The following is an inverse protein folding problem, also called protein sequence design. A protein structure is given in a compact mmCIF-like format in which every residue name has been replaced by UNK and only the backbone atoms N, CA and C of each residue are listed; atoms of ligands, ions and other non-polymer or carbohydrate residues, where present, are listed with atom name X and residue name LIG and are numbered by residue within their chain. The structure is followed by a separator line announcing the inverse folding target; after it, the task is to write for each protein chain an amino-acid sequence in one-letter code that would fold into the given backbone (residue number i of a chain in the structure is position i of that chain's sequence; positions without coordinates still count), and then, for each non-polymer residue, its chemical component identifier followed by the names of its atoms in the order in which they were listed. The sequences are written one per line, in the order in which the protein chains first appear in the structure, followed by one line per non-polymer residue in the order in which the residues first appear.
data_IF_250467195142
#
_entry.id   IF_250467195142
#
_cell.length_a   1.000
_cell.length_b   1.000
_cell.length_c   1.000
_cell.angle_alpha   90.00
_cell.angle_beta   90.00
_cell.angle_gamma   90.00
#
_symmetry.space_group_name_H-M   'P 1'
#
loop_
_entity.id
_entity.type
_entity.pdbx_description
1 polymer ?
#
# COMPACT_ATOMS: atom_id res chain seq x y z
N UNK A 1 -17.76 18.31 31.93
CA UNK A 1 -16.43 17.20 32.04
C UNK A 1 -16.68 16.08 33.48
N UNK A 2 -16.70 16.40 34.71
CA UNK A 2 -17.45 15.42 35.43
C UNK A 2 -18.44 14.25 35.22
N UNK A 3 -19.32 14.93 34.63
CA UNK A 3 -20.46 13.90 34.28
C UNK A 3 -20.17 13.06 33.16
N UNK A 4 -18.82 13.13 32.50
CA UNK A 4 -18.57 12.88 30.94
C UNK A 4 -17.62 11.88 31.39
N UNK A 5 -16.62 12.14 32.71
CA UNK A 5 -15.89 11.16 33.14
C UNK A 5 -16.51 9.96 34.14
N UNK A 6 -17.96 10.07 34.02
CA UNK A 6 -18.69 9.12 35.18
C UNK A 6 -19.34 8.14 34.17
N UNK A 7 -19.60 8.80 32.83
CA UNK A 7 -20.35 7.82 32.00
C UNK A 7 -19.29 7.16 31.06
N UNK A 8 -17.71 7.05 30.78
CA UNK A 8 -16.58 6.75 30.55
C UNK A 8 -16.18 5.57 31.66
N UNK A 9 -16.11 6.07 33.08
CA UNK A 9 -16.06 5.09 33.78
C UNK A 9 -16.94 3.60 33.85
N UNK A 10 -18.85 4.15 33.78
CA UNK A 10 -19.48 3.10 33.77
C UNK A 10 -19.87 2.21 32.72
N UNK A 11 -19.24 2.62 31.01
CA UNK A 11 -19.03 2.30 30.18
C UNK A 11 -17.72 1.17 30.22
N UNK A 12 -17.06 1.45 30.48
CA UNK A 12 -15.62 0.54 30.84
C UNK A 12 -16.05 -0.41 31.59
N UNK A 13 -16.78 -0.57 32.64
CA UNK A 13 -17.05 -1.56 33.79
C UNK A 13 -18.54 -2.80 33.18
N UNK A 14 -18.88 -2.06 32.24
CA UNK A 14 -19.91 -2.69 30.98
C UNK A 14 -19.30 -4.05 30.25
N UNK A 15 -18.07 -3.21 29.80
CA UNK A 15 -17.30 -3.87 28.90
C UNK A 15 -16.61 -4.91 29.59
N UNK A 16 -15.96 -5.21 30.74
CA UNK A 16 -14.91 -6.16 31.11
C UNK A 16 -15.89 -7.47 31.80
N UNK A 17 -17.54 -7.48 31.87
CA UNK A 17 -18.47 -8.12 32.48
C UNK A 17 -18.66 -9.40 31.23
N UNK A 18 -18.30 -8.67 30.10
CA UNK A 18 -18.94 -9.95 29.19
C UNK A 18 -17.52 -10.56 27.99
N UNK A 19 -17.36 -12.33 29.00
CA UNK A 19 -17.03 -12.75 28.55
C UNK A 19 -16.83 -13.28 26.72
N UNK A 20 -16.26 -13.03 26.01
CA UNK A 20 -16.15 -14.15 24.76
C UNK A 20 -17.02 -14.39 23.85
N UNK A 21 -16.99 -14.12 22.58
CA UNK A 21 -17.89 -14.79 21.72
C UNK A 21 -19.38 -14.36 21.31
N UNK A 22 -19.28 -13.14 20.71
CA UNK A 22 -20.65 -12.17 20.68
C UNK A 22 -20.85 -10.93 19.53
N UNK A 23 -19.79 -10.43 18.78
CA UNK A 23 -19.86 -9.41 18.51
C UNK A 23 -20.30 -9.61 16.52
N UNK A 24 -20.05 -10.73 16.15
CA UNK A 24 -20.26 -11.22 14.63
C UNK A 24 -21.39 -11.62 14.71
N UNK A 25 -22.53 -12.18 15.48
CA UNK A 25 -23.55 -12.29 15.20
C UNK A 25 -24.59 -11.14 15.65
N UNK A 26 -24.88 -9.93 16.20
CA UNK A 26 -25.31 -8.95 15.90
C UNK A 26 -25.14 -8.29 14.92
N UNK A 27 -23.73 -7.94 14.27
CA UNK A 27 -23.96 -7.21 12.93
C UNK A 27 -25.08 -7.97 11.82
N UNK A 28 -25.45 -9.23 12.04
CA UNK A 28 -26.24 -9.67 10.73
C UNK A 28 -27.24 -9.04 10.65
N UNK A 29 -28.00 -8.88 11.96
CA UNK A 29 -29.48 -8.16 12.46
C UNK A 29 -29.60 -7.01 12.03
N UNK A 30 -29.25 -6.16 11.46
CA UNK A 30 -29.56 -4.68 10.91
C UNK A 30 -29.49 -4.21 9.55
N UNK A 31 -30.32 -5.65 8.97
CA UNK A 31 -30.43 -5.14 7.68
C UNK A 31 -31.27 -5.00 7.38
N UNK A 32 -32.38 -3.84 7.84
CA UNK A 32 -33.32 -2.89 7.38
C UNK A 32 -32.94 -1.27 7.04
N UNK A 33 -32.15 -1.29 6.32
CA UNK A 33 -31.85 0.13 6.30
C UNK A 33 -32.67 0.92 5.28
N UNK A 34 -34.03 0.66 4.60
CA UNK A 34 -34.78 0.78 4.00
C UNK A 34 -35.86 1.75 4.44
N UNK A 35 -36.18 1.19 6.10
CA UNK A 35 -36.77 2.50 6.88
C UNK A 35 -36.46 3.48 7.32
N UNK A 36 -35.09 3.64 7.59
CA UNK A 36 -34.91 4.90 8.43
C UNK A 36 -35.20 6.35 7.27
N UNK A 37 -35.05 6.41 6.15
CA UNK A 37 -35.68 8.15 5.55
C UNK A 37 -36.96 7.82 5.93
N UNK A 38 -38.02 7.40 6.03
CA UNK A 38 -39.65 7.81 6.27
C UNK A 38 -39.64 8.04 7.75
N UNK A 39 -39.24 7.34 9.18
CA UNK A 39 -39.07 7.62 10.18
C UNK A 39 -38.46 8.68 10.62
N UNK A 40 -37.84 9.27 9.62
CA UNK A 40 -36.92 10.41 10.44
C UNK A 40 -37.63 11.88 9.74
N UNK A 41 -37.78 11.40 8.19
CA UNK A 41 -39.03 12.48 7.58
C UNK A 41 -40.07 13.18 8.40
N UNK A 42 -40.67 12.25 9.32
CA UNK A 42 -42.40 12.19 9.72
C UNK A 42 -42.04 13.44 11.32
N UNK A 43 -41.09 13.59 11.67
CA UNK A 43 -40.69 13.98 13.19
C UNK A 43 -40.14 15.24 13.09
N UNK A 44 -39.92 16.23 11.99
CA UNK A 44 -39.02 17.61 12.11
C UNK A 44 -40.16 18.80 12.25
N UNK A 45 -40.22 18.89 13.21
CA UNK A 45 -40.28 20.47 13.92
C UNK A 45 -39.09 21.23 13.53
N UNK A 46 -39.48 22.94 12.70
CA UNK A 46 -39.55 23.89 12.52
C UNK A 46 -38.15 24.46 13.26
N UNK A 47 -37.20 23.84 14.39
CA UNK A 47 -36.42 24.65 15.13
C UNK A 47 -34.99 24.17 14.54
N UNK A 48 -34.58 25.09 13.76
CA UNK A 48 -33.24 25.21 13.17
C UNK A 48 -31.59 25.42 14.00
N UNK A 49 -32.06 25.78 15.30
CA UNK A 49 -31.06 25.57 16.74
C UNK A 49 -30.85 24.29 16.57
N UNK A 50 -32.10 23.69 17.01
CA UNK A 50 -32.36 22.10 17.60
C UNK A 50 -31.56 21.33 16.44
N UNK A 51 -31.73 21.56 15.16
CA UNK A 51 -31.48 20.38 14.25
C UNK A 51 -29.82 21.04 14.03
N UNK A 52 -29.48 21.96 14.12
CA UNK A 52 -27.82 22.24 14.39
C UNK A 52 -27.28 21.38 15.74
N UNK A 53 -27.35 21.73 16.65
CA UNK A 53 -27.59 20.95 17.84
C UNK A 53 -27.27 19.23 17.65
N UNK A 54 -28.57 18.76 17.06
CA UNK A 54 -28.52 17.02 17.04
C UNK A 54 -27.69 16.82 16.04
N UNK A 55 -27.48 17.92 15.06
CA UNK A 55 -26.63 17.37 13.78
C UNK A 55 -24.93 17.83 14.55
N UNK A 56 -24.74 18.48 15.15
CA UNK A 56 -22.99 18.42 16.08
C UNK A 56 -23.39 17.31 16.90
N UNK A 57 -23.90 16.94 17.38
CA UNK A 57 -24.18 15.62 18.57
C UNK A 57 -23.75 14.03 17.61
N UNK A 58 -24.25 14.05 16.43
CA UNK A 58 -24.51 12.72 15.80
C UNK A 58 -23.38 12.81 14.74
N UNK A 59 -22.58 14.31 14.46
CA UNK A 59 -20.77 14.63 14.38
C UNK A 59 -20.14 13.71 15.09
N UNK A 60 -20.52 14.51 16.10
CA UNK A 60 -19.37 14.03 17.53
C UNK A 60 -19.92 12.54 17.83
N UNK A 61 -20.49 12.14 18.08
CA UNK A 61 -20.54 10.33 17.96
C UNK A 61 -19.93 9.28 16.97
N UNK A 62 -20.15 10.32 15.64
CA UNK A 62 -19.44 9.77 14.60
C UNK A 62 -17.61 9.77 14.53
N UNK A 63 -17.67 11.01 15.53
CA UNK A 63 -15.98 10.85 15.23
C UNK A 63 -15.80 10.15 16.73
N UNK A 64 -16.60 10.09 17.54
CA UNK A 64 -15.81 9.30 18.61
C UNK A 64 -16.03 7.78 18.53
N UNK A 65 -16.86 7.60 17.62
CA UNK A 65 -17.08 6.17 17.09
C UNK A 65 -16.02 5.63 16.05
N UNK A 66 -15.36 6.63 15.05
CA UNK A 66 -14.09 6.69 14.32
C UNK A 66 -13.29 6.21 15.39
N UNK A 67 -12.83 7.33 16.56
CA UNK A 67 -11.95 7.44 17.11
C UNK A 67 -11.61 6.28 17.98
N UNK A 68 -12.62 5.40 18.05
CA UNK A 68 -12.36 4.15 18.89
C UNK A 68 -12.09 3.14 18.37
N UNK A 69 -12.71 2.99 17.01
CA UNK A 69 -12.44 2.04 15.83
C UNK A 69 -10.64 1.98 15.43
N UNK A 70 -10.62 3.48 15.43
CA UNK A 70 -8.92 3.08 15.43
C UNK A 70 -8.09 2.65 16.00
N UNK A 71 -8.54 3.70 17.60
CA UNK A 71 -7.42 2.54 18.70
C UNK A 71 -7.79 1.24 18.77
N UNK A 72 -9.24 0.99 18.45
CA UNK A 72 -9.25 -0.36 18.60
C UNK A 72 -7.96 -1.48 18.02
N UNK A 73 -7.84 -0.95 16.11
CA UNK A 73 -7.16 -1.55 15.66
C UNK A 73 -6.02 -1.62 15.83
N UNK A 74 -5.25 -0.37 16.40
CA UNK A 74 -4.66 -0.24 17.24
C UNK A 74 -3.98 -1.19 18.51
N UNK A 75 -4.69 -1.31 18.93
CA UNK A 75 -4.97 -2.48 20.11
C UNK A 75 -4.94 -3.53 20.07
N UNK A 76 -5.28 -4.28 18.45
CA UNK A 76 -4.91 -5.05 17.95
C UNK A 76 -3.92 -5.57 17.36
N UNK A 77 -3.22 -4.48 17.16
CA UNK A 77 -2.00 -4.65 16.03
C UNK A 77 -1.06 -4.63 17.44
N UNK A 78 -1.15 -4.01 18.48
CA UNK A 78 -0.60 -3.98 19.97
C UNK A 78 -0.49 -5.64 20.68
N UNK A 79 -1.43 -6.16 20.51
CA UNK A 79 -1.94 -7.76 21.36
C UNK A 79 -1.58 -9.00 20.42
N UNK A 80 -1.22 -8.98 19.43
CA UNK A 80 -0.72 -9.87 18.43
C UNK A 80 0.67 -10.68 18.73
N UNK A 81 1.11 -11.08 19.99
CA UNK A 81 2.01 -12.01 20.64
C UNK A 81 1.56 -13.72 19.60
N UNK A 82 1.87 -13.92 19.31
CA UNK A 82 1.29 -15.30 18.93
C UNK A 82 -0.15 -15.51 18.45
N UNK A 83 -0.35 -15.50 17.65
CA UNK A 83 -1.25 -16.04 15.81
C UNK A 83 -0.71 -16.03 14.06
N UNK A 84 -0.10 -16.62 13.50
CA UNK A 84 0.36 -16.05 12.54
C UNK A 84 -0.88 -16.58 11.94
N UNK A 85 -2.17 -16.95 11.85
CA UNK A 85 -2.92 -16.61 10.31
C UNK A 85 -4.51 -16.50 10.94
N UNK A 86 -5.02 -15.45 11.91
CA UNK A 86 -5.88 -14.75 12.45
C UNK A 86 -6.37 -13.82 12.53
N UNK A 87 -5.37 -12.78 12.28
CA UNK A 87 -5.18 -11.04 12.39
C UNK A 87 -4.22 -10.67 11.04
N UNK A 88 -4.73 -10.94 9.71
CA UNK A 88 -4.64 -9.85 8.83
C UNK A 88 -5.22 -8.99 8.37
N UNK A 89 -5.57 -7.65 8.48
CA UNK A 89 -6.16 -6.89 7.55
C UNK A 89 -5.93 -7.16 6.54
N UNK A 90 -6.53 -6.51 5.22
CA UNK A 90 -6.71 -6.82 3.83
C UNK A 90 -5.71 -5.77 4.10
N UNK A 91 -4.72 -6.33 3.91
CA UNK A 91 -3.46 -6.33 2.46
C UNK A 91 -4.21 -6.68 1.21
N UNK A 92 -3.69 -6.34 0.35
CA UNK A 92 -4.36 -7.22 -0.80
C UNK A 92 -4.06 -8.48 -1.47
N UNK A 93 -3.64 -9.35 -0.39
CA UNK A 93 -3.81 -10.44 -0.44
C UNK A 93 -5.43 -11.03 -1.26
N UNK A 94 -5.71 -11.23 -2.18
CA UNK A 94 -6.46 -11.33 -3.04
C UNK A 94 -7.31 -12.12 -2.47
N UNK A 95 -8.83 -11.70 -2.65
CA UNK A 95 -9.74 -12.82 -2.11
C UNK A 95 -10.10 -13.50 -3.06
N UNK A 96 -9.97 -15.38 -2.37
CA UNK A 96 -10.08 -16.33 -3.59
C UNK A 96 -10.99 -15.91 -4.63
N UNK A 97 -11.28 -16.98 -5.75
CA UNK A 97 -12.28 -16.67 -6.71
C UNK A 97 -13.52 -17.51 -6.01
N UNK A 98 -14.63 -17.06 -5.64
CA UNK A 98 -15.80 -17.41 -5.44
C UNK A 98 -15.47 -17.04 -3.77
N UNK A 99 -16.55 -16.04 -3.34
CA UNK A 99 -17.10 -16.36 -2.16
C UNK A 99 -18.78 -17.14 -1.52
N UNK A 100 -19.17 -18.25 -2.55
CA UNK A 100 -20.24 -19.04 -2.31
C UNK A 100 -19.73 -20.26 -1.42
N UNK A 101 -18.19 -20.98 -2.11
CA UNK A 101 -17.89 -21.75 -1.19
C UNK A 101 -17.11 -21.81 -0.15
N UNK A 102 -17.30 -21.35 1.22
CA UNK A 102 -16.99 -20.76 2.44
C UNK A 102 -16.48 -22.14 2.85
N UNK A 103 -17.12 -23.47 3.25
CA UNK A 103 -17.21 -24.60 3.47
C UNK A 103 -15.80 -25.74 2.70
N UNK A 104 -15.58 -25.36 2.08
CA UNK A 104 -15.05 -26.44 0.91
C UNK A 104 -12.96 -26.00 1.01
N UNK A 105 -12.39 -25.41 1.10
CA UNK A 105 -11.41 -24.49 1.32
C UNK A 105 -10.14 -24.60 2.48
N UNK A 106 -9.29 -25.82 2.40
CA UNK A 106 -8.63 -25.90 3.63
C UNK A 106 -7.51 -25.13 2.54
N UNK A 107 -7.25 -24.16 3.81
CA UNK A 107 -6.41 -22.60 3.86
C UNK A 107 -5.27 -22.76 3.18
N UNK A 108 -4.69 -24.05 2.40
CA UNK A 108 -3.32 -24.01 2.20
C UNK A 108 -2.54 -24.41 0.92
N UNK A 109 -3.77 -24.27 -0.18
CA UNK A 109 -3.11 -24.57 -1.54
C UNK A 109 -4.16 -23.40 -2.73
N UNK A 110 -4.64 -22.23 -2.20
CA UNK A 110 -5.19 -21.49 -3.44
C UNK A 110 -4.69 -19.83 -2.83
N UNK A 111 -3.80 -19.79 -3.68
CA UNK A 111 -3.53 -18.17 -2.90
C UNK A 111 -2.40 -17.81 -4.73
N UNK A 112 -2.86 -16.45 -4.85
CA UNK A 112 -1.81 -15.68 -5.62
C UNK A 112 -0.42 -15.38 -5.49
N UNK A 113 0.96 -15.83 -6.30
CA UNK A 113 2.27 -15.81 -6.38
C UNK A 113 2.63 -17.16 -6.34
N UNK A 114 1.63 -17.92 -5.97
CA UNK A 114 1.98 -19.65 -6.42
C UNK A 114 2.07 -20.41 -7.95
N UNK A 115 2.76 -21.40 -7.79
CA UNK A 115 3.13 -22.14 -9.19
C UNK A 115 1.70 -22.78 -9.22
N UNK A 116 0.71 -22.41 -10.23
CA UNK A 116 -0.20 -23.60 -10.78
C UNK A 116 0.16 -25.09 -11.27
N UNK A 117 -0.16 -26.15 -10.68
CA UNK A 117 -0.39 -27.50 -11.08
C UNK A 117 -1.31 -27.95 -11.60
N UNK A 118 -2.45 -26.89 -11.81
CA UNK A 118 -3.53 -27.60 -12.19
C UNK A 118 -3.90 -28.74 -11.96
N UNK A 119 -4.02 -29.15 -10.52
CA UNK A 119 -4.49 -29.93 -9.98
C UNK A 119 -6.27 -29.93 -9.70
N UNK A 120 -6.36 -30.96 -10.76
CA UNK A 120 -7.97 -31.50 -10.82
C UNK A 120 -8.87 -29.89 -11.39
N UNK A 121 -8.33 -29.40 -12.56
CA UNK A 121 -9.07 -28.24 -13.66
C UNK A 121 -9.66 -27.18 -12.61
N UNK A 122 -8.55 -26.90 -11.60
CA UNK A 122 -8.72 -25.49 -10.70
C UNK A 122 -7.86 -24.62 -10.53
N UNK A 123 -8.19 -23.56 -10.86
CA UNK A 123 -7.31 -22.17 -10.74
C UNK A 123 -6.63 -21.71 -9.40
N UNK A 124 -5.71 -22.77 -9.09
CA UNK A 124 -4.57 -22.74 -7.63
C UNK A 124 -3.59 -21.12 -7.93
N UNK A 125 -3.87 -20.12 -8.61
CA UNK A 125 -3.04 -19.38 -8.16
C UNK A 125 -3.99 -17.90 -8.84
N UNK A 126 -5.46 -17.83 -8.90
CA UNK A 126 -6.17 -16.81 -8.69
C UNK A 126 -6.12 -16.13 -10.26
N UNK A 127 -5.05 -16.57 -10.80
CA UNK A 127 -4.93 -15.88 -12.74
C UNK A 127 -6.10 -16.03 -13.42
N UNK A 128 -7.09 -16.83 -13.16
CA UNK A 128 -8.02 -16.81 -14.44
C UNK A 128 -7.76 -17.88 -14.88
N UNK A 129 -6.95 -18.70 -15.19
CA UNK A 129 -6.31 -19.52 -16.42
C UNK A 129 -6.46 -20.23 -15.76
N UNK A 130 -7.42 -21.66 -16.14
CA UNK A 130 -7.84 -23.31 -15.88
C UNK A 130 -8.45 -23.99 -16.28
N UNK A 131 -8.06 -25.24 -16.40
CA UNK A 131 -8.89 -26.37 -17.13
C UNK A 131 -8.18 -26.36 -18.48
N UNK A 132 -8.56 -27.49 -19.11
CA UNK A 132 -7.79 -28.65 -20.02
C UNK A 132 -8.55 -28.24 -21.48
N UNK A 133 -7.15 -27.36 -22.25
CA UNK A 133 -7.80 -27.20 -23.83
C UNK A 133 -7.77 -28.70 -24.71
N UNK A 134 -9.09 -28.67 -25.20
CA UNK A 134 -9.83 -29.89 -25.74
C UNK A 134 -8.82 -30.28 -26.66
N UNK A 135 -8.17 -29.81 -27.52
CA UNK A 135 -7.35 -30.05 -28.88
C UNK A 135 -5.79 -30.76 -28.88
N UNK A 136 -5.41 -30.76 -27.36
CA UNK A 136 -3.97 -31.39 -27.08
C UNK A 136 -4.35 -31.74 -25.49
N UNK A 137 -5.42 -31.92 -25.00
CA UNK A 137 -5.41 -32.61 -23.36
C UNK A 137 -4.49 -32.43 -22.59
N UNK A 138 -4.11 -30.71 -22.87
CA UNK A 138 -2.98 -30.35 -21.94
C UNK A 138 -3.82 -29.31 -21.19
N UNK A 139 -3.16 -29.06 -19.99
CA UNK A 139 -3.52 -27.78 -19.10
C UNK A 139 -3.17 -26.70 -19.50
N UNK A 140 -4.69 -25.63 -19.83
CA UNK A 140 -4.22 -24.36 -20.12
C UNK A 140 -3.25 -23.59 -19.65
N UNK A 141 -3.27 -23.68 -17.47
CA UNK A 141 -1.71 -23.26 -17.77
C UNK A 141 -0.86 -23.58 -17.88
N UNK A 142 -0.33 -24.78 -18.47
CA UNK A 142 0.75 -25.56 -19.00
C UNK A 142 1.06 -25.18 -20.10
N UNK A 143 0.13 -24.83 -20.92
CA UNK A 143 0.51 -24.58 -22.38
C UNK A 143 0.81 -22.97 -22.59
N UNK A 144 -0.24 -22.17 -21.50
CA UNK A 144 -0.02 -20.72 -21.71
C UNK A 144 1.00 -19.49 -20.89
N UNK A 145 1.20 -20.31 -19.56
CA UNK A 145 2.36 -20.00 -18.82
C UNK A 145 3.42 -20.59 -18.66
N UNK A 146 3.41 -22.14 -18.64
CA UNK A 146 4.68 -23.07 -18.33
C UNK A 146 5.30 -23.52 -19.45
N UNK A 147 5.57 -21.97 -20.25
CA UNK A 147 5.65 -22.63 -21.87
C UNK A 147 7.50 -23.28 -21.66
N UNK A 148 7.48 -24.16 -21.87
CA UNK A 148 9.10 -25.25 -21.48
C UNK A 148 9.45 -25.74 -23.41
N UNK A 149 8.66 -24.99 -24.25
CA UNK A 149 8.66 -25.40 -25.46
C UNK A 149 9.60 -24.43 -26.29
N UNK A 150 10.23 -23.51 -25.80
CA UNK A 150 11.35 -22.80 -26.06
C UNK A 150 12.48 -22.92 -25.25
N UNK A 151 13.51 -24.09 -25.37
CA UNK A 151 14.60 -24.20 -24.57
C UNK A 151 15.69 -23.02 -24.21
N UNK A 152 15.07 -22.28 -23.09
CA UNK A 152 15.16 -20.83 -22.61
C UNK A 152 14.02 -20.79 -21.37
N UNK A 153 14.71 -21.71 -20.47
CA UNK A 153 14.12 -21.32 -18.78
C UNK A 153 12.80 -20.86 -18.69
N UNK A 154 12.09 -22.19 -17.45
CA UNK A 154 11.26 -22.08 -16.43
C UNK A 154 10.53 -20.61 -16.25
N UNK A 155 9.26 -20.86 -16.77
CA UNK A 155 8.39 -19.64 -16.18
C UNK A 155 8.36 -18.63 -16.27
N UNK A 156 9.04 -17.57 -16.89
CA UNK A 156 9.47 -15.93 -16.31
C UNK A 156 8.29 -14.62 -16.09
N UNK A 157 7.28 -15.84 -15.57
CA UNK A 157 5.76 -14.99 -15.00
C UNK A 157 6.17 -15.02 -13.73
N UNK A 158 6.24 -13.35 -12.44
CA UNK A 158 6.45 -13.32 -11.53
C UNK A 158 5.47 -12.87 -10.82
N UNK A 159 5.33 -12.37 -9.65
CA UNK A 159 4.96 -11.45 -8.68
C UNK A 159 5.88 -9.77 -8.68
N UNK A 160 4.45 -8.59 -8.07
CA UNK A 160 5.15 -7.86 -7.83
C UNK A 160 5.02 -7.35 -6.58
N UNK A 161 5.84 -7.42 -5.94
CA UNK A 161 5.98 -6.89 -4.33
C UNK A 161 6.35 -5.81 -4.00
N UNK A 162 5.79 -4.59 -2.92
CA UNK A 162 6.14 -3.62 -2.06
C UNK A 162 6.31 -3.71 -1.21
N UNK A 163 7.74 -2.86 -0.70
CA UNK A 163 8.19 -3.34 0.72
C UNK A 163 8.36 -1.44 0.75
N UNK A 164 7.63 -1.04 1.67
CA UNK A 164 8.35 0.16 1.99
C UNK A 164 6.97 0.91 3.26
N UNK A 165 6.54 2.53 3.19
CA UNK A 165 5.84 3.03 4.33
C UNK A 165 4.83 3.64 3.67
N UNK A 166 4.10 4.69 3.69
CA UNK A 166 2.89 5.15 3.88
C UNK A 166 3.01 5.56 2.32
N UNK A 167 4.16 6.65 1.54
CA UNK A 167 3.64 6.69 0.26
C UNK A 167 3.98 5.55 -0.91
N UNK A 168 4.37 4.15 -0.42
CA UNK A 168 4.21 3.30 -0.79
C UNK A 168 3.16 2.38 -0.91
N UNK A 169 2.52 2.64 0.57
CA UNK A 169 0.61 2.10 0.35
C UNK A 169 -0.31 3.20 -0.08
N UNK A 170 0.51 3.99 -0.78
CA UNK A 170 -0.60 5.18 -1.31
C UNK A 170 -1.68 6.11 -0.29
N UNK A 171 -1.01 6.80 1.22
CA UNK A 171 -1.61 7.39 1.64
C UNK A 171 -1.76 8.02 0.79
N UNK A 172 -3.41 8.31 1.34
CA UNK A 172 -4.23 9.98 0.91
C UNK A 172 -5.31 10.01 1.44
N UNK A 173 -5.63 11.25 1.50
CA UNK A 173 -6.88 11.59 2.00
C UNK A 173 -7.85 12.71 0.90
N UNK A 174 -8.52 12.42 0.60
CA UNK A 174 -9.51 13.56 -0.39
C UNK A 174 -9.53 14.72 0.21
N UNK A 175 -9.41 15.66 -0.39
CA UNK A 175 -9.17 17.23 0.17
C UNK A 175 -10.77 17.31 0.18
N UNK A 176 -11.68 16.99 -0.62
CA UNK A 176 -13.31 17.10 -0.76
C UNK A 176 -13.74 16.67 0.62
N UNK A 177 -13.60 15.31 1.50
CA UNK A 177 -13.53 14.96 2.90
C UNK A 177 -13.56 15.69 3.84
N UNK A 178 -12.54 17.25 3.43
CA UNK A 178 -12.69 18.50 4.93
C UNK A 178 -14.27 18.88 4.71
N UNK A 179 -14.89 18.84 3.97
CA UNK A 179 -16.51 19.13 3.67
C UNK A 179 -16.86 17.87 3.90
N UNK A 180 -17.61 17.24 5.50
CA UNK A 180 -17.82 16.27 5.75
C UNK A 180 -19.22 15.46 5.07
N UNK A 181 -20.07 16.33 3.82
CA UNK A 181 -20.89 16.07 3.52
C UNK A 181 -20.93 15.74 2.23
N UNK A 182 -19.55 15.89 1.91
CA UNK A 182 -18.58 15.01 0.56
C UNK A 182 -17.63 13.46 1.23
N UNK A 183 -17.94 13.42 2.61
CA UNK A 183 -17.40 12.26 2.75
C UNK A 183 -18.13 10.91 2.31
N UNK A 184 -17.40 10.22 1.78
CA UNK A 184 -18.11 9.08 1.17
C UNK A 184 -17.28 7.84 1.49
N UNK A 185 -17.77 6.31 1.70
CA UNK A 185 -16.99 5.30 1.95
C UNK A 185 -15.62 5.28 3.14
N UNK A 186 -16.16 5.94 4.37
CA UNK A 186 -14.95 6.35 5.32
C UNK A 186 -15.13 4.94 6.38
N UNK A 187 -15.70 4.07 6.13
CA UNK A 187 -15.47 2.62 6.55
C UNK A 187 -14.28 2.32 5.66
N UNK A 188 -13.91 2.16 4.35
CA UNK A 188 -13.12 1.82 3.38
C UNK A 188 -11.98 2.75 3.75
N UNK A 189 -12.01 3.70 4.34
CA UNK A 189 -10.63 4.81 4.37
C UNK A 189 -10.35 4.03 5.59
N UNK A 190 -10.88 3.81 6.86
CA UNK A 190 -10.57 3.37 8.34
C UNK A 190 -10.27 1.96 8.40
N UNK A 191 -10.55 1.15 7.52
CA UNK A 191 -10.02 -0.09 7.30
C UNK A 191 -8.68 -0.40 6.85
N UNK A 192 -8.39 0.72 5.70
CA UNK A 192 -7.31 0.29 5.07
C UNK A 192 -6.18 1.54 5.00
N UNK A 193 -6.55 2.45 6.55
CA UNK A 193 -5.61 2.89 7.15
C UNK A 193 -5.41 4.48 6.21
N UNK A 194 -6.21 4.63 5.88
CA UNK A 194 -6.00 5.88 4.66
C UNK A 194 -5.08 5.84 3.09
N UNK A 195 -5.00 4.56 3.14
CA UNK A 195 -4.20 4.22 1.93
C UNK A 195 -4.89 3.40 0.80
N UNK A 196 -4.54 3.95 -0.38
CA UNK A 196 -5.27 3.49 -1.06
C UNK A 196 -4.09 2.27 -2.28
N UNK A 197 -3.86 1.27 -1.75
CA UNK A 197 -2.67 0.53 -2.65
C UNK A 197 -2.84 -0.11 -3.98
N UNK A 198 -4.39 0.15 -4.34
CA UNK A 198 -5.09 -0.23 -5.36
C UNK A 198 -4.75 0.52 -6.82
N UNK A 199 -4.19 2.01 -6.38
CA UNK A 199 -3.54 2.95 -6.92
C UNK A 199 -2.63 3.29 -6.94
N UNK A 200 -1.41 2.69 -6.07
CA UNK A 200 0.05 2.92 -5.95
C UNK A 200 0.40 3.14 -7.51
N UNK A 201 1.54 3.30 -7.75
CA UNK A 201 2.66 3.13 -8.54
C UNK A 201 3.09 2.14 -8.71
N UNK A 202 2.99 1.34 -8.07
CA UNK A 202 4.11 -0.14 -7.80
C UNK A 202 2.67 -1.32 -8.25
N UNK A 203 2.43 -1.46 -7.11
CA UNK A 203 1.06 -2.59 -7.08
C UNK A 203 -0.75 -2.31 -7.52
N UNK A 204 -0.98 -0.67 -7.71
CA UNK A 204 -2.14 -0.42 -8.31
C UNK A 204 -2.07 -0.87 -9.10
N UNK A 205 -3.54 -1.27 -9.33
CA UNK A 205 -4.65 -2.40 -10.25
C UNK A 205 -6.20 -2.03 -10.70
N UNK A 206 -6.36 -1.02 -10.07
CA UNK A 206 -7.47 0.05 -10.12
C UNK A 206 -7.66 0.89 -11.62
N UNK A 207 -7.38 0.16 -12.91
CA UNK A 207 -7.72 0.80 -14.04
C UNK A 207 -8.03 1.89 -14.70
N UNK A 208 -9.57 1.80 -14.48
CA UNK A 208 -10.34 3.31 -14.12
C UNK A 208 -9.74 3.96 -13.36
N UNK A 209 -9.34 3.94 -12.41
CA UNK A 209 -8.43 5.24 -11.79
C UNK A 209 -7.20 6.20 -12.14
N UNK A 210 -6.32 4.72 -12.58
CA UNK A 210 -4.44 4.79 -12.86
C UNK A 210 -4.33 4.57 -14.76
N UNK A 211 -5.35 4.02 -15.32
CA UNK A 211 -5.03 3.55 -16.52
C UNK A 211 -4.45 1.97 -16.91
N UNK A 212 -4.36 1.54 -17.46
CA UNK A 212 -4.04 0.22 -18.35
C UNK A 212 -2.75 0.42 -17.74
N UNK A 213 -1.47 1.47 -18.00
CA UNK A 213 -0.05 0.90 -17.74
C UNK A 213 0.09 2.25 -16.64
N UNK A 214 -0.74 2.34 -15.76
CA UNK A 214 -0.54 3.40 -14.41
C UNK A 214 0.21 2.53 -13.23
N UNK A 215 0.58 1.57 -13.38
CA UNK A 215 1.63 0.79 -12.45
C UNK A 215 2.50 -0.48 -13.13
N UNK A 216 3.58 -0.56 -12.26
CA UNK A 216 4.26 -1.75 -12.32
C UNK A 216 3.48 -3.08 -12.66
N UNK A 217 2.84 -2.95 -11.58
CA UNK A 217 1.85 -4.72 -11.48
C UNK A 217 1.18 -4.64 -13.04
N UNK A 218 0.62 -3.47 -13.48
CA UNK A 218 0.20 -3.51 -14.84
C UNK A 218 0.40 -3.55 -15.91
N UNK A 219 2.04 -2.62 -16.06
CA UNK A 219 2.93 -2.94 -17.15
C UNK A 219 3.30 -4.55 -17.29
N UNK A 220 3.75 -4.95 -16.13
CA UNK A 220 4.12 -6.11 -16.11
C UNK A 220 2.93 -7.22 -16.50
N UNK A 221 1.83 -7.33 -16.15
CA UNK A 221 0.53 -7.64 -16.65
C UNK A 221 0.02 -8.03 -18.39
N UNK A 222 0.35 -6.61 -19.25
CA UNK A 222 -0.12 -6.31 -20.31
C UNK A 222 0.80 -7.43 -21.10
N UNK A 223 2.55 -7.91 -20.37
CA UNK A 223 3.40 -8.47 -21.15
C UNK A 223 3.09 -9.66 -20.79
N UNK A 224 2.69 -10.44 -19.93
CA UNK A 224 2.14 -11.68 -19.59
C UNK A 224 0.91 -11.69 -18.58
N UNK A 225 -0.06 -12.24 -19.31
CA UNK A 225 -1.42 -12.17 -18.78
C UNK A 225 -1.49 -13.34 -17.22
N UNK A 226 -0.64 -14.07 -17.26
CA UNK A 226 -0.96 -14.75 -16.39
C UNK A 226 0.24 -14.30 -15.13
N UNK A 227 0.39 -12.96 -15.35
CA UNK A 227 0.73 -12.26 -14.01
C UNK A 227 -0.40 -11.95 -13.48
N UNK A 228 -1.77 -12.28 -13.68
CA UNK A 228 -2.79 -11.65 -13.17
C UNK A 228 -3.14 -11.88 -11.39
N UNK A 229 -3.50 -10.69 -11.06
CA UNK A 229 -3.17 -10.76 -9.48
C UNK A 229 -2.28 -11.54 -8.56
N UNK A 230 -0.98 -11.47 -9.44
CA UNK A 230 0.38 -11.46 -8.76
C UNK A 230 1.03 -10.36 -8.28
N UNK A 231 0.41 -9.71 -7.58
CA UNK A 231 0.63 -8.26 -6.41
C UNK A 231 1.06 -8.53 -5.13
N UNK A 232 2.16 -8.04 -4.29
CA UNK A 232 1.67 -7.89 -2.82
C UNK A 232 1.96 -5.94 -2.59
N UNK A 233 1.04 -5.84 -1.60
CA UNK A 233 1.50 -4.64 -0.82
C UNK A 233 1.66 -4.67 0.68
N UNK A 234 3.18 -4.82 1.01
CA UNK A 234 3.49 -4.53 2.11
C UNK A 234 3.96 -3.68 2.90
N UNK A 235 3.64 -2.69 2.08
CA UNK A 235 4.12 -1.30 2.83
C UNK A 235 3.20 -0.96 3.96
N UNK A 236 3.53 0.23 4.92
CA UNK A 236 2.39 0.64 6.09
C UNK A 236 2.83 1.57 6.56
N UNK A 237 1.81 2.59 6.77
CA UNK A 237 2.09 4.32 7.46
C UNK A 237 3.31 3.48 8.88
N UNK A 238 4.07 4.88 8.27
CA UNK A 238 5.40 4.69 9.20
C UNK A 238 6.75 3.45 9.06
N UNK A 239 6.24 2.81 7.98
CA UNK A 239 7.87 1.64 7.87
C UNK A 239 8.67 2.36 7.75
N UNK A 240 9.56 1.96 8.16
CA UNK A 240 11.34 2.27 8.32
C UNK A 240 12.12 1.24 7.99
N UNK A 241 13.28 1.38 7.65
CA UNK A 241 14.57 -0.09 7.50
C UNK A 241 14.04 -0.64 8.70
N UNK A 242 14.28 -0.34 9.63
CA UNK A 242 13.82 -0.91 11.34
C UNK A 242 12.93 -2.09 11.18
N UNK A 243 11.36 -1.69 10.22
CA UNK A 243 10.64 -2.60 10.40
C UNK A 243 11.29 -3.59 9.45
N UNK A 244 11.46 -4.00 8.20
CA UNK A 244 11.73 -4.54 7.42
C UNK A 244 12.04 -5.87 7.77
N UNK A 245 12.95 -6.22 8.34
CA UNK A 245 13.21 -7.70 9.07
C UNK A 245 12.24 -7.94 10.09
N UNK A 246 11.06 -7.38 9.99
CA UNK A 246 9.76 -7.80 11.10
C UNK A 246 8.57 -7.63 10.29
N UNK A 247 7.30 -7.31 10.68
CA UNK A 247 6.23 -7.43 10.07
C UNK A 247 6.20 -7.21 8.65
N UNK A 248 7.14 -6.32 8.23
CA UNK A 248 6.83 -6.36 6.85
C UNK A 248 7.26 -7.68 6.00
N UNK A 249 8.07 -8.39 6.20
CA UNK A 249 8.15 -9.99 6.18
C UNK A 249 7.58 -11.09 6.39
N UNK A 250 7.14 -10.51 7.61
CA UNK A 250 5.72 -11.16 8.26
C UNK A 250 4.40 -11.11 7.10
N UNK A 251 3.73 -10.10 7.15
CA UNK A 251 2.96 -9.60 5.77
C UNK A 251 3.23 -10.07 4.48
N UNK A 252 4.57 -10.77 4.41
CA UNK A 252 4.52 -11.15 3.05
C UNK A 252 3.69 -12.79 2.69
N UNK A 253 2.95 -13.18 2.04
CA UNK A 253 2.59 -14.14 1.55
C UNK A 253 3.54 -14.51 0.55
N UNK A 254 4.42 -15.81 0.87
CA UNK A 254 5.81 -16.15 0.04
C UNK A 254 6.09 -17.74 0.96
N UNK A 255 6.11 -18.45 -0.38
CA UNK A 255 6.84 -19.88 0.26
C UNK A 255 7.95 -20.34 -1.13
N UNK A 256 8.82 -21.37 -0.46
CA UNK A 256 9.38 -21.50 -1.67
C UNK A 256 9.52 -22.17 -2.90
N UNK A 257 8.15 -22.28 -2.58
CA UNK A 257 6.84 -22.47 -3.67
C UNK A 257 6.44 -21.70 -4.81
N UNK A 258 6.51 -20.29 -4.35
CA UNK A 258 6.05 -19.35 -4.88
C UNK A 258 6.62 -18.67 -6.34
N UNK A 259 5.71 -17.80 -6.39
CA UNK A 259 6.28 -17.82 -8.26
C UNK A 259 7.59 -16.51 -7.62
N UNK A 260 8.88 -16.57 -8.60
CA UNK A 260 9.91 -15.58 -8.52
C UNK A 260 9.14 -13.99 -8.58
N UNK A 261 9.38 -12.99 -7.82
CA UNK A 261 9.45 -11.79 -7.76
C UNK A 261 10.36 -10.83 -8.23
N UNK A 262 9.07 -9.60 -8.68
CA UNK A 262 10.43 -8.27 -8.99
C UNK A 262 9.83 -7.49 -7.59
N UNK A 263 10.81 -7.41 -6.87
CA UNK A 263 10.32 -6.13 -5.06
C UNK A 263 10.78 -5.11 -5.71
N UNK A 264 10.24 -3.74 -4.47
CA UNK A 264 10.67 -2.54 -4.44
C UNK A 264 10.77 -2.45 -3.25
N UNK A 265 11.90 -1.81 -2.76
CA UNK A 265 12.05 -1.53 -1.42
C UNK A 265 12.28 0.02 -1.08
N UNK A 266 11.03 0.69 -0.78
CA UNK A 266 11.08 2.14 -0.63
C UNK A 266 11.01 2.37 0.56
N UNK A 267 11.70 2.72 1.38
CA UNK A 267 11.17 3.19 2.72
C UNK A 267 11.91 4.64 2.69
N UNK A 268 11.41 5.48 2.17
CA UNK A 268 12.11 6.77 1.49
C UNK A 268 11.84 8.06 2.10
N UNK A 269 10.89 8.20 3.61
CA UNK A 269 11.06 9.02 4.48
C UNK A 269 11.40 8.70 5.73
N UNK A 270 10.79 7.76 6.52
CA UNK A 270 10.75 7.48 7.68
C UNK A 270 12.09 7.24 8.76
N UNK A 271 12.57 6.87 7.82
CA UNK A 271 14.15 6.97 8.97
C UNK A 271 14.88 8.53 8.95
N UNK A 272 14.60 9.90 8.32
CA UNK A 272 15.16 10.76 8.46
C UNK A 272 14.00 11.77 8.83
N UNK A 273 12.55 11.00 8.58
CA UNK A 273 11.58 12.38 9.28
C UNK A 273 11.58 12.05 10.87
N UNK A 274 11.86 12.69 11.56
CA UNK A 274 11.88 12.77 12.84
C UNK A 274 11.65 14.09 13.25
N UNK A 275 11.29 14.30 14.65
CA UNK A 275 11.35 15.17 15.37
C UNK A 275 12.68 16.18 15.49
N UNK A 276 13.96 15.46 15.84
CA UNK A 276 15.27 16.10 15.63
C UNK A 276 16.12 15.40 14.90
N UNK A 277 17.25 16.04 14.74
CA UNK A 277 18.56 15.40 13.78
C UNK A 277 19.02 14.41 14.52
N UNK A 278 18.99 13.83 15.54
CA UNK A 278 19.63 13.11 16.67
C UNK A 278 18.81 11.85 16.33
N UNK A 279 17.62 11.87 16.16
CA UNK A 279 16.84 10.72 16.09
C UNK A 279 16.77 9.98 14.48
N UNK A 280 17.01 10.67 14.17
CA UNK A 280 17.24 9.51 12.52
C UNK A 280 18.50 8.91 12.33
N UNK A 281 18.04 7.72 11.75
CA UNK A 281 18.66 6.46 11.52
C UNK A 281 20.24 6.84 10.94
N UNK A 282 21.26 6.27 11.52
CA UNK A 282 22.44 6.68 10.99
C UNK A 282 22.88 5.59 10.46
N UNK A 283 23.99 5.76 9.41
CA UNK A 283 24.25 5.14 7.92
C UNK A 283 24.36 3.47 8.57
N UNK A 284 25.29 3.60 9.35
CA UNK A 284 25.55 2.22 10.77
C UNK A 284 24.42 1.45 10.94
N UNK A 285 23.33 2.29 11.52
CA UNK A 285 22.18 1.56 11.71
C UNK A 285 21.64 1.01 10.33
N UNK A 286 21.45 2.25 9.42
CA UNK A 286 20.56 1.89 8.38
C UNK A 286 21.65 0.12 7.26
N UNK A 287 22.54 0.32 7.42
CA UNK A 287 23.21 -0.87 6.99
C UNK A 287 22.66 -2.09 7.70
N UNK A 288 22.97 -2.18 8.88
CA UNK A 288 22.94 -3.69 9.23
C UNK A 288 21.15 -4.04 9.98
N UNK A 289 20.56 -2.94 9.97
CA UNK A 289 18.92 -3.48 9.66
C UNK A 289 18.99 -3.60 8.45
N UNK A 290 18.83 -3.16 6.92
CA UNK A 290 19.19 -3.68 5.18
C UNK A 290 19.45 -5.00 5.49
N UNK A 291 21.01 -5.08 5.88
CA UNK A 291 21.41 -6.89 5.68
C UNK A 291 20.76 -7.32 6.52
N UNK A 292 20.44 -7.23 7.65
CA UNK A 292 18.93 -8.24 8.52
C UNK A 292 17.96 -8.67 7.42
N UNK A 293 17.37 -7.60 7.22
CA UNK A 293 16.37 -8.20 6.48
C UNK A 293 16.04 -8.65 5.29
N UNK A 294 17.70 -8.29 4.30
CA UNK A 294 17.76 -9.19 2.87
C UNK A 294 18.54 -10.42 3.22
N UNK A 295 19.08 -10.65 4.25
CA UNK A 295 19.10 -11.81 4.79
C UNK A 295 17.92 -12.83 5.12
N UNK A 296 16.92 -12.29 5.71
CA UNK A 296 15.77 -12.85 5.70
C UNK A 296 14.79 -13.09 4.74
N UNK A 297 14.68 -12.30 3.63
CA UNK A 297 13.87 -12.18 3.23
C UNK A 297 15.00 -13.20 1.77
N UNK A 298 16.45 -13.25 1.55
CA UNK A 298 16.77 -14.09 0.79
C UNK A 298 16.37 -15.33 0.90
N UNK A 299 16.46 -15.65 2.46
CA UNK A 299 16.47 -17.17 2.94
C UNK A 299 14.50 -17.68 2.11
N UNK A 300 13.77 -16.96 2.49
CA UNK A 300 12.25 -17.19 2.68
C UNK A 300 12.49 -17.05 0.49
N UNK A 301 12.88 -16.57 -0.51
CA UNK A 301 12.88 -16.23 -1.62
C UNK A 301 12.93 -17.50 -2.35
N UNK A 302 11.67 -17.87 -3.60
CA UNK A 302 12.34 -18.29 -4.75
C UNK A 302 13.43 -17.67 -5.71
N UNK A 303 14.07 -18.98 -5.86
CA UNK A 303 15.37 -18.01 -6.87
C UNK A 303 15.20 -17.12 -8.06
N UNK A 304 16.01 -17.15 -8.44
CA UNK A 304 15.72 -15.67 -9.48
C UNK A 304 14.81 -14.72 -9.32
N UNK A 305 14.43 -14.07 -8.39
CA UNK A 305 13.76 -13.04 -7.60
C UNK A 305 14.55 -11.89 -8.26
N UNK A 306 14.39 -10.87 -7.81
CA UNK A 306 14.84 -9.42 -8.34
C UNK A 306 14.30 -8.40 -6.85
N UNK A 307 15.49 -7.70 -6.57
CA UNK A 307 14.62 -6.34 -5.36
C UNK A 307 15.79 -5.10 -5.74
N UNK A 308 14.80 -4.11 -6.38
CA UNK A 308 15.01 -2.96 -6.21
C UNK A 308 15.59 -2.10 -5.04
N UNK A 309 16.05 -1.61 -4.75
CA UNK A 309 16.30 -0.95 -3.49
C UNK A 309 16.23 1.21 -3.78
N UNK A 310 15.07 0.78 -3.36
CA UNK A 310 15.20 3.00 -4.13
C UNK A 310 15.65 4.14 -2.85
N UNK A 311 16.57 4.59 -3.29
CA UNK A 311 16.84 5.81 -2.28
C UNK A 311 16.52 6.50 -1.51
N UNK A 312 16.53 7.08 -0.41
CA UNK A 312 15.31 8.64 -0.30
C UNK A 312 15.31 9.47 -0.72
N UNK A 313 14.18 9.88 -0.65
CA UNK A 313 13.67 11.44 -1.08
C UNK A 313 14.76 12.62 -0.64
N UNK A 314 15.05 13.71 -1.67
CA UNK A 314 15.38 14.92 -1.14
C UNK A 314 14.00 15.89 -0.48
N UNK A 315 13.89 14.94 0.53
CA UNK A 315 12.07 16.54 0.83
C UNK A 315 12.38 17.80 0.74
N UNK A 316 13.43 18.65 0.81
CA UNK A 316 13.35 19.75 0.64
C UNK A 316 12.59 20.37 -0.80
N UNK A 317 11.96 19.81 -1.84
CA UNK A 317 11.08 20.00 -2.14
C UNK A 317 9.67 20.33 -2.01
N UNK A 318 9.20 19.64 -0.26
CA UNK A 318 8.35 20.13 0.46
C UNK A 318 7.82 21.51 0.56
N UNK A 319 8.69 21.98 1.15
CA UNK A 319 8.75 23.10 2.05
C UNK A 319 9.23 23.81 0.61
N UNK A 320 9.78 23.99 0.08
CA UNK A 320 10.13 24.77 -1.42
C UNK A 320 8.78 24.96 -2.02
N UNK A 321 8.15 23.87 -2.07
CA UNK A 321 7.17 23.89 -3.21
C UNK A 321 5.72 24.12 -2.62
N UNK A 322 5.63 24.04 -1.02
CA UNK A 322 4.59 24.23 -0.38
C UNK A 322 4.07 25.39 0.45
N UNK A 323 4.79 25.69 1.19
CA UNK A 323 5.29 26.39 2.69
C UNK A 323 4.04 27.96 2.69
N UNK A 324 4.51 28.37 1.03
CA UNK A 324 3.62 29.58 1.03
C UNK A 324 2.14 29.44 0.22
N UNK A 325 1.85 28.53 -0.12
CA UNK A 325 0.44 27.84 -0.64
C UNK A 325 -0.48 27.73 0.76
N UNK A 326 -1.97 27.85 -0.05
CA UNK A 326 -2.88 27.87 0.48
C UNK A 326 -3.12 26.28 0.98
N UNK A 327 -3.17 25.83 1.55
CA UNK A 327 -3.39 23.91 2.23
C UNK A 327 -5.37 24.48 2.12
N UNK A 328 -5.93 23.22 1.98
CA UNK A 328 -7.59 22.99 1.78
C UNK A 328 -8.41 23.49 2.78
N UNK A 329 -7.70 23.75 3.90
CA UNK A 329 -8.41 24.33 4.84
C UNK A 329 -8.39 25.66 5.16
N UNK A 330 -7.93 26.26 3.90
CA UNK A 330 -7.81 27.80 4.06
C UNK A 330 -6.65 28.18 4.87
N UNK A 331 -5.73 27.80 5.22
CA UNK A 331 -4.19 28.20 5.99
C UNK A 331 -2.97 27.74 4.70
N UNK A 332 -1.90 28.35 5.38
CA UNK A 332 -0.52 28.47 4.36
C UNK A 332 0.14 26.62 4.91
N UNK A 333 0.50 26.43 4.11
CA UNK A 333 1.10 25.36 4.44
C UNK A 333 2.05 25.50 5.73
N UNK A 334 2.87 26.30 5.33
CA UNK A 334 3.99 26.47 6.79
C UNK A 334 3.28 27.09 7.90
N UNK A 335 1.90 27.61 7.92
CA UNK A 335 1.00 27.50 9.35
C UNK A 335 0.46 25.75 9.37
N UNK A 336 0.15 25.21 8.73
CA UNK A 336 -0.58 24.02 8.69
C UNK A 336 1.11 23.06 9.43
N UNK A 337 2.06 23.10 9.16
CA UNK A 337 3.10 22.44 9.57
C UNK A 337 3.48 22.85 11.06
N UNK A 338 3.52 24.86 11.20
CA UNK A 338 3.76 24.89 12.61
C UNK A 338 2.08 24.35 13.68
N UNK A 339 1.40 24.19 13.40
CA UNK A 339 0.13 23.98 14.06
C UNK A 339 0.75 22.06 14.29
N UNK A 340 0.77 21.30 13.53
CA UNK A 340 0.98 19.99 13.50
C UNK A 340 2.38 20.00 14.30
N UNK A 341 3.67 20.38 14.47
CA UNK A 341 4.59 20.65 15.22
C UNK A 341 4.32 21.03 17.13
N UNK A 342 3.13 22.21 16.80
CA UNK A 342 3.27 22.38 18.10
C UNK A 342 2.21 21.50 18.94
N UNK A 343 1.67 20.65 18.34
CA UNK A 343 0.48 19.76 18.42
C UNK A 343 1.48 18.28 18.68
N UNK A 344 2.66 18.30 18.27
CA UNK A 344 3.32 17.01 18.24
C UNK A 344 2.88 15.60 17.00
N UNK A 345 2.34 16.36 16.01
CA UNK A 345 1.63 15.25 15.01
C UNK A 345 2.22 15.63 13.97
N UNK A 346 3.32 16.49 13.77
CA UNK A 346 4.14 16.81 12.69
C UNK A 346 4.56 15.25 11.90
N UNK A 347 4.47 14.62 10.64
CA UNK A 347 4.93 13.67 10.03
C UNK A 347 6.17 13.83 10.08
N UNK A 348 7.18 15.12 9.58
CA UNK A 348 8.34 14.79 9.34
C UNK A 348 8.76 16.71 9.80
N UNK A 349 9.10 16.70 11.17
CA UNK A 349 9.76 18.49 11.53
C UNK A 349 10.67 18.47 10.57
N UNK A 350 11.32 17.93 10.44
CA UNK A 350 13.18 17.46 10.19
C UNK A 350 13.11 18.09 8.50
N UNK A 351 11.75 18.03 7.75
CA UNK A 351 12.00 18.72 6.24
C UNK A 351 10.30 19.78 6.40
N UNK A 352 9.62 19.71 7.40
CA UNK A 352 8.62 20.11 7.18
C UNK A 352 8.92 21.81 8.08
N UNK A 353 9.58 22.26 8.17
CA UNK A 353 10.20 23.48 9.45
C UNK A 353 10.71 24.54 8.22
N UNK A 354 10.66 25.95 8.96
CA UNK A 354 11.17 26.72 8.34
C UNK A 354 12.70 26.98 8.14
N UNK A 355 13.20 26.36 9.27
CA UNK A 355 14.79 26.07 9.31
C UNK A 355 15.39 25.28 7.96
N UNK A 356 15.53 25.82 7.09
CA UNK A 356 16.85 25.86 5.97
C UNK A 356 18.04 24.83 6.07
N UNK A 357 18.26 24.97 7.64
CA UNK A 357 19.54 24.20 7.84
C UNK A 357 19.32 23.02 8.76
N UNK A 358 18.33 22.75 9.35
CA UNK A 358 17.46 21.56 9.44
C UNK A 358 17.04 20.57 8.54
N UNK A 359 16.30 21.48 6.71
CA UNK A 359 16.10 20.88 6.32
C UNK A 359 17.42 20.29 4.93
N UNK A 360 18.44 21.03 5.15
CA UNK A 360 19.20 20.36 4.55
C UNK A 360 20.43 19.22 5.45
N UNK A 361 20.45 19.03 6.26
CA UNK A 361 20.73 18.01 7.47
C UNK A 361 20.45 17.16 7.55
N UNK A 362 19.06 17.15 6.85
CA UNK A 362 18.03 15.81 6.86
C UNK A 362 18.09 15.38 5.35
N UNK A 363 18.18 16.11 4.87
CA UNK A 363 18.36 15.81 3.14
C UNK A 363 19.55 15.08 2.53
N UNK A 364 20.68 15.94 3.49
CA UNK A 364 22.25 14.90 3.84
C UNK A 364 22.08 13.48 4.25
N UNK A 365 21.56 13.40 5.07
CA UNK A 365 21.21 12.29 5.78
C UNK A 365 20.48 11.08 4.73
N UNK A 366 19.59 11.56 4.66
CA UNK A 366 19.24 10.68 3.20
C UNK A 366 19.65 10.50 2.29
N UNK A 367 20.19 11.44 1.61
CA UNK A 367 21.51 11.24 1.20
C UNK A 367 22.58 10.00 1.33
N UNK A 368 22.99 10.26 2.60
CA UNK A 368 23.72 8.59 3.45
C UNK A 368 23.67 7.78 3.32
N UNK A 369 22.26 7.63 3.80
CA UNK A 369 21.37 6.49 3.46
C UNK A 369 21.28 5.80 2.30
N UNK A 370 20.74 6.39 1.07
CA UNK A 370 20.75 6.37 -0.04
C UNK A 370 22.63 5.72 -0.45
N UNK A 371 23.33 5.96 -0.13
CA UNK A 371 24.70 5.87 -0.74
C UNK A 371 24.64 4.21 -0.25
N UNK A 372 24.51 3.71 1.42
CA UNK A 372 24.16 2.83 2.03
C UNK A 372 23.49 1.71 0.87
N UNK A 373 22.63 1.80 0.73
CA UNK A 373 21.61 1.65 -0.25
C UNK A 373 22.60 1.05 -1.39
N UNK A 374 22.72 1.76 -2.00
CA UNK A 374 23.52 1.69 -3.31
C UNK A 374 24.81 0.98 -3.19
N UNK A 375 25.70 1.24 -2.29
CA UNK A 375 27.04 0.80 -1.87
C UNK A 375 26.84 -1.02 -1.67
N UNK A 376 25.43 -1.67 -0.62
CA UNK A 376 25.51 -2.99 -0.97
C UNK A 376 24.54 -3.60 -2.02
N UNK A 377 23.89 -2.90 -2.65
CA UNK A 377 23.46 -3.50 -3.91
C UNK A 377 24.46 -3.88 -5.07
N UNK A 378 25.91 -2.90 -4.95
CA UNK A 378 27.04 -3.16 -5.72
C UNK A 378 27.54 -4.44 -5.16
N UNK A 379 27.53 -4.63 -3.51
CA UNK A 379 28.72 -5.30 -3.07
C UNK A 379 28.40 -6.79 -2.44
N UNK A 380 26.60 -7.05 -1.80
CA UNK A 380 26.59 -7.95 -1.52
C UNK A 380 25.54 -8.94 -2.41
N UNK A 381 25.86 -10.22 -2.63
CA UNK A 381 25.69 -11.10 -3.12
C UNK A 381 24.57 -11.95 -2.75
N UNK A 382 23.42 -12.03 -2.85
CA UNK A 382 22.46 -13.45 -2.07
C UNK A 382 22.33 -14.32 -3.20
N UNK A 383 21.44 -14.93 -2.17
CA UNK A 383 21.60 -16.55 -3.33
C UNK A 383 20.56 -16.82 -4.13
N UNK A 384 18.86 -15.97 -3.69
CA UNK A 384 17.71 -16.71 -4.69
C UNK A 384 17.67 -15.25 -5.01
N UNK A 385 17.66 -13.72 -4.56
CA UNK A 385 17.80 -12.50 -4.75
C UNK A 385 18.72 -11.65 -5.95
N UNK A 386 18.74 -11.34 -7.00
CA UNK A 386 19.47 -9.52 -7.68
C UNK A 386 19.33 -8.68 -7.07
N UNK A 387 19.93 -8.25 -6.62
CA UNK A 387 19.84 -6.55 -5.69
C UNK A 387 20.19 -5.58 -7.19
N UNK A 388 19.66 -4.48 -7.09
CA UNK A 388 19.48 -3.39 -7.93
C UNK A 388 19.59 -1.97 -7.14
N UNK A 389 20.20 -1.08 -7.28
CA UNK A 389 19.68 0.53 -6.72
C UNK A 389 19.20 1.23 -7.93
N UNK A 390 18.11 2.06 -7.70
CA UNK A 390 18.33 3.31 -7.89
C UNK A 390 17.37 4.33 -7.41
N UNK A 391 18.44 5.74 -7.65
CA UNK A 391 17.72 7.25 -6.64
C UNK A 391 16.55 7.56 -6.70
N UNK A 392 15.93 7.43 -5.70
CA UNK A 392 15.04 8.24 -5.65
C UNK A 392 14.41 8.99 -6.85
N UNK A 393 13.24 8.84 -7.92
CA UNK A 393 13.52 9.66 -9.50
C UNK A 393 12.95 10.68 -9.18
N UNK A 394 12.90 11.90 -8.05
CA UNK A 394 12.73 13.41 -8.03
C UNK A 394 13.29 14.01 -9.20
N UNK A 395 14.08 14.14 -9.55
CA UNK A 395 15.16 14.70 -10.59
C UNK A 395 14.56 14.34 -11.74
N UNK A 396 14.34 13.34 -12.31
CA UNK A 396 13.35 13.01 -13.26
C UNK A 396 11.68 13.14 -13.09
N UNK A 397 11.10 13.75 -11.93
CA UNK A 397 9.54 13.59 -11.87
C UNK A 397 9.83 15.25 -12.01
N UNK A 398 10.45 16.21 -11.52
CA UNK A 398 10.57 17.80 -11.80
C UNK A 398 11.53 17.94 -13.78
N UNK A 399 12.23 17.40 -13.92
CA UNK A 399 12.16 17.65 -15.06
C UNK A 399 10.94 17.19 -16.14
N UNK A 400 9.79 16.01 -15.82
CA UNK A 400 8.97 16.22 -16.66
C UNK A 400 7.80 17.22 -16.31
N UNK A 401 7.74 17.56 -14.70
CA UNK A 401 6.90 18.40 -15.02
C UNK A 401 7.27 20.03 -14.97
N UNK A 402 8.44 20.08 -15.75
CA UNK A 402 9.24 21.43 -16.34
C UNK A 402 8.89 21.08 -17.79
N UNK A 403 9.07 19.69 -18.94
CA UNK A 403 8.68 19.61 -19.96
C UNK A 403 7.42 19.67 -20.59
N UNK A 404 5.89 19.09 -19.27
CA UNK A 404 5.22 19.34 -19.50
C UNK A 404 4.75 20.77 -19.38
N UNK A 405 5.22 22.04 -18.72
CA UNK A 405 4.64 22.93 -17.64
C UNK A 405 3.57 22.56 -16.96
N UNK A 406 3.77 21.53 -16.25
CA UNK A 406 2.92 21.18 -15.20
C UNK A 406 4.25 21.79 -13.34
N UNK A 407 2.93 22.47 -12.90
CA UNK A 407 3.75 23.14 -10.95
C UNK A 407 3.74 22.19 -10.65
N UNK A 408 5.67 21.67 -9.85
CA UNK A 408 6.18 20.58 -9.24
C UNK A 408 5.25 20.29 -8.08
N UNK A 409 4.21 21.00 -7.02
CA UNK A 409 3.53 21.46 -6.40
C UNK A 409 2.79 20.15 -6.35
N UNK A 410 2.26 19.72 -7.51
CA UNK A 410 1.05 18.83 -8.16
C UNK A 410 1.56 17.82 -7.87
N UNK A 411 2.92 16.89 -7.79
CA UNK A 411 3.87 15.97 -6.73
C UNK A 411 3.23 15.28 -5.49
N UNK A 412 2.64 16.52 -4.92
CA UNK A 412 2.92 16.43 -3.34
C UNK A 412 1.40 16.37 -3.15
N UNK A 413 0.88 14.78 -1.95
CA UNK A 413 -0.57 15.25 -2.01
C UNK A 413 -1.16 16.58 -1.23
N UNK A 414 -1.79 17.22 -1.59
CA UNK A 414 -2.36 18.21 -1.14
C UNK A 414 -3.50 18.14 0.43
N UNK A 415 -3.58 17.36 1.02
CA UNK A 415 -3.89 17.42 2.14
C UNK A 415 -2.76 17.44 3.29
N UNK A 416 -1.64 16.41 3.01
CA UNK A 416 -0.67 16.54 4.03
C UNK A 416 0.74 17.10 3.74
N UNK A 417 0.47 17.84 2.43
CA UNK A 417 1.34 18.50 1.61
C UNK A 417 3.15 17.72 2.20
N UNK A 418 2.99 16.10 1.81
CA UNK A 418 4.25 15.61 2.75
C UNK A 418 4.11 14.66 1.48
N UNK A 419 3.58 13.35 1.18
CA UNK A 419 3.19 11.92 0.47
C UNK A 419 3.30 12.71 -1.17
N UNK A 420 4.13 11.53 -1.82
CA UNK A 420 3.92 11.87 -2.93
C UNK A 420 2.44 11.62 -3.76
N UNK A 421 1.92 12.19 -4.40
CA UNK A 421 0.21 12.75 -5.01
C UNK A 421 0.18 11.33 -5.63
N UNK A 422 -0.82 10.66 -5.30
CA UNK A 422 -1.21 9.54 -6.10
C UNK A 422 -1.90 9.23 -6.75
N UNK A 423 -2.63 10.87 -7.13
CA UNK A 423 -3.37 10.92 -8.61
C UNK A 423 -3.12 11.38 -9.97
N UNK A 424 -1.72 11.80 -8.91
CA UNK A 424 -0.46 12.38 -10.19
C UNK A 424 0.88 12.00 -10.33
N UNK A 425 1.24 11.92 -9.21
CA UNK A 425 3.13 12.06 -9.04
C UNK A 425 3.31 10.39 -9.14
N UNK A 426 2.42 9.34 -8.47
CA UNK A 426 2.38 8.03 -8.77
C UNK A 426 2.75 7.49 -9.80
N UNK A 427 2.33 7.97 -11.35
CA UNK A 427 1.54 7.59 -11.79
C UNK A 427 3.27 7.85 -13.25
N UNK A 428 3.75 8.89 -12.92
CA UNK A 428 5.19 9.57 -13.33
C UNK A 428 6.01 8.73 -12.90
N UNK A 429 6.46 8.46 -11.41
CA UNK A 429 7.18 7.29 -10.92
C UNK A 429 7.09 6.00 -11.69
N UNK A 430 5.50 5.45 -11.75
CA UNK A 430 5.73 4.20 -12.07
C UNK A 430 6.18 4.47 -13.56
N UNK A 431 6.53 5.14 -14.80
CA UNK A 431 6.97 5.30 -15.82
C UNK A 431 7.94 5.54 -15.73
N UNK A 432 8.41 6.56 -14.88
CA UNK A 432 10.49 6.85 -14.94
C UNK A 432 10.86 5.35 -14.33
N UNK A 433 10.50 4.60 -13.09
CA UNK A 433 11.09 3.67 -13.36
C UNK A 433 11.13 2.27 -13.87
N UNK A 434 9.59 2.42 -14.77
CA UNK A 434 9.90 1.16 -15.73
C UNK A 434 10.65 1.74 -16.81
N UNK A 435 10.49 2.99 -17.21
CA UNK A 435 11.70 3.20 -17.93
C UNK A 435 13.36 3.10 -17.55
N UNK A 436 13.56 2.85 -16.16
CA UNK A 436 15.17 3.04 -15.55
C UNK A 436 14.76 1.13 -15.91
N UNK A 437 13.60 0.10 -15.64
CA UNK A 437 14.23 -0.92 -15.84
C UNK A 437 14.24 -1.38 -16.77
N UNK A 438 13.94 -0.46 -18.08
CA UNK A 438 13.91 -1.29 -19.19
C UNK A 438 14.90 -0.99 -20.02
N UNK A 439 15.59 0.40 -19.42
CA UNK A 439 17.60 0.56 -20.23
C UNK A 439 18.32 -0.26 -19.12
N UNK A 440 18.57 -0.61 -17.84
CA UNK A 440 19.31 -1.31 -17.22
C UNK A 440 18.94 -2.36 -16.59
N UNK A 441 18.01 -3.31 -16.50
CA UNK A 441 17.65 -4.40 -16.36
C UNK A 441 16.85 -4.71 -16.80
N UNK A 442 16.88 -5.00 -18.09
CA UNK A 442 15.60 -5.58 -19.27
C UNK A 442 15.12 -6.70 -19.02
N UNK A 443 16.37 -8.12 -18.35
CA UNK A 443 16.25 -9.19 -17.78
C UNK A 443 15.48 -9.16 -16.53
N UNK A 444 14.91 -7.94 -15.85
CA UNK A 444 14.15 -8.25 -14.77
C UNK A 444 12.39 -8.01 -15.02
N UNK A 445 12.67 -7.79 -16.38
CA UNK A 445 10.83 -7.47 -16.87
C UNK A 445 10.77 -8.91 -17.57
N UNK A 446 9.31 -9.09 -17.62
CA UNK A 446 8.72 -10.36 -18.12
C UNK A 446 8.65 -10.08 -19.76
N UNK A 447 9.44 -11.34 -20.23
CA UNK A 447 9.10 -11.33 -21.94
C UNK A 447 7.45 -11.10 -22.28
N UNK A 448 7.43 -10.64 -23.56
CA UNK A 448 5.91 -10.52 -24.08
C UNK A 448 5.07 -12.41 -24.45
N UNK A 449 4.47 -12.55 -23.66
CA UNK A 449 3.81 -13.90 -23.88
C UNK A 449 3.00 -14.16 -24.69
N UNK A 450 3.58 -14.89 -25.88
CA UNK A 450 3.31 -14.97 -27.19
C UNK A 450 1.51 -15.79 -27.19
N UNK A 451 1.19 -15.89 -25.99
CA UNK A 451 -0.89 -16.64 -25.88
C UNK A 451 -1.49 -15.28 -25.12
N UNK A 452 -0.86 -14.13 -25.46
CA UNK A 452 -1.47 -13.77 -24.28
C UNK A 452 -3.36 -13.08 -25.02
N UNK A 453 -2.92 -12.87 -26.31
CA UNK A 453 -4.23 -12.85 -27.31
C UNK A 453 -5.47 -14.54 -27.23
N UNK A 454 -4.56 -15.78 -27.08
CA UNK A 454 -5.35 -16.45 -26.85
C UNK A 454 -5.66 -16.96 -24.91
N UNK A 455 -4.68 -16.42 -24.64
CA UNK A 455 -5.67 -16.53 -23.00
C UNK A 455 -6.75 -15.62 -22.72
N UNK A 456 -6.68 -14.25 -23.68
CA UNK A 456 -7.56 -13.27 -23.80
C UNK A 456 -9.17 -13.40 -24.26
N UNK A 457 -8.86 -14.47 -25.37
CA UNK A 457 -10.28 -15.06 -26.34
C UNK A 457 -10.80 -16.34 -25.22
N UNK A 458 -10.03 -17.16 -24.06
CA UNK A 458 -10.58 -18.15 -23.49
C UNK A 458 -11.09 -17.45 -22.16
N UNK A 459 -10.25 -16.40 -21.28
CA UNK A 459 -10.70 -15.99 -20.26
C UNK A 459 -10.77 -15.05 -20.29
N UNK A 460 -11.14 -13.86 -20.82
CA UNK A 460 -11.72 -12.90 -21.14
C UNK A 460 -11.02 -11.80 -20.26
N UNK A 461 -11.33 -11.32 -19.08
CA UNK A 461 -10.59 -10.41 -18.26
C UNK A 461 -9.91 -11.39 -17.11
N UNK A 462 -10.55 -12.89 -17.02
CA UNK A 462 -9.46 -13.33 -15.85
C UNK A 462 -10.15 -13.37 -15.20
N UNK A 463 -11.64 -12.79 -14.55
CA UNK A 463 -12.42 -12.77 -13.50
C UNK A 463 -12.38 -11.19 -12.79
N UNK A 464 -11.16 -10.10 -13.17
CA UNK A 464 -11.36 -9.16 -12.55
C UNK A 464 -9.89 -8.48 -12.72
N UNK A 465 -9.46 -7.92 -11.61
CA UNK A 465 -7.87 -7.04 -11.24
C UNK A 465 -6.81 -7.22 -11.55
#
# INVERSE_FOLDING_TARGET
MFQLQQELANLRKKHDNDEGYGIYKKMNAWTNWKELPNIVKSKFNDNPQLLIEKRARIKHSLQTWIVSLVMARRKEMQQSSFDPFHTNGFSDSVTPASDKDQDFFPANHFLPGIFDQNLNNKDMNCNGIYGTEPKTGKSYESLYCNNNNNNNSSSATRQVIMFGDSASSGFHIPPEYLDVDNMTNVGFLLEDEFDWPQKCWSTGWDMNSIGQDGSIYLRMRQRDLCMHRQYQNVGHNGGKIENFAGYQLDGLSMTPQSLPFIGFLAYIGNDVCKDTLQEMTTPQQFEERLMKGLTLLDARSPPNSKLLLIGLVDGRILWNEMHNRIHPLGVTYEGLYHFLTCSGANPCQTWLTPDEATRNATSQRASELSQVANKISQTVKLKNIELGYMDFPLPQMLEYCKQHQIPPYLLIEPFDGFHTSINFADKIEAEIIWNWLSANKPHWIVPVNGFNSQIQQVFGNQGGF
#
